data_IF_478798076612
#
_entry.id   IF_478798076612
#
_cell.length_a   1.000
_cell.length_b   1.000
_cell.length_c   1.000
_cell.angle_alpha   90.00
_cell.angle_beta   90.00
_cell.angle_gamma   90.00
#
_symmetry.space_group_name_H-M   'P 1'
#
loop_
_entity.id
_entity.type
_entity.pdbx_description
1 polymer ?
#
# COMPACT_ATOMS: atom_id res chain seq x y z
N UNK A 1 -13.09 0.64 19.27
CA UNK A 1 -13.52 0.43 18.12
C UNK A 1 -11.86 0.28 17.64
N UNK A 2 -11.95 -0.95 16.85
CA UNK A 2 -10.45 -1.07 16.37
C UNK A 2 -10.50 0.64 15.48
N UNK A 3 -8.76 0.77 15.58
CA UNK A 3 -7.80 1.71 14.68
C UNK A 3 -7.99 0.86 13.53
N UNK A 4 -8.03 2.05 12.38
CA UNK A 4 -8.50 1.07 10.70
C UNK A 4 -7.04 1.71 10.73
N UNK A 5 -5.71 2.09 12.01
CA UNK A 5 -4.46 2.25 11.70
C UNK A 5 -3.28 1.14 11.63
N UNK A 6 -3.09 0.50 10.97
CA UNK A 6 -1.95 -0.02 10.68
C UNK A 6 -0.84 0.49 10.30
N UNK A 7 0.78 -0.05 10.24
CA UNK A 7 1.31 1.21 10.16
C UNK A 7 1.82 1.07 8.49
N UNK A 8 0.94 0.09 8.06
CA UNK A 8 0.91 -0.72 6.86
C UNK A 8 0.20 0.44 5.64
N UNK A 9 -0.39 1.11 6.28
CA UNK A 9 -1.66 1.90 5.11
C UNK A 9 -0.42 2.47 4.07
N UNK A 10 -1.22 2.69 3.01
CA UNK A 10 -1.07 2.51 1.68
C UNK A 10 -1.11 4.13 1.25
N UNK A 11 -1.82 4.33 1.79
CA UNK A 11 -1.67 6.43 1.86
C UNK A 11 -1.25 7.23 2.26
N UNK A 12 -0.21 7.28 3.35
CA UNK A 12 0.91 7.30 3.51
C UNK A 12 2.12 7.67 2.64
N UNK A 13 2.02 6.41 1.70
CA UNK A 13 3.07 6.25 0.92
C UNK A 13 2.63 6.62 -0.67
N UNK A 14 3.64 8.04 -1.31
CA UNK A 14 2.95 8.06 -2.63
C UNK A 14 3.00 6.84 -3.75
N UNK A 15 2.39 7.02 -4.81
CA UNK A 15 2.44 5.59 -5.64
C UNK A 15 4.04 5.46 -6.31
N UNK A 16 4.79 6.26 -6.22
CA UNK A 16 6.39 6.20 -6.58
C UNK A 16 6.69 5.38 -5.50
N UNK A 17 7.21 5.98 -4.13
CA UNK A 17 7.63 5.04 -3.28
C UNK A 17 7.08 3.58 -3.50
N UNK A 18 5.88 3.32 -3.36
CA UNK A 18 5.04 2.14 -3.50
C UNK A 18 6.04 1.41 -4.58
N UNK A 19 5.70 1.73 -5.52
CA UNK A 19 6.62 0.95 -7.19
C UNK A 19 7.53 0.65 -6.16
N UNK A 20 8.66 1.55 -6.39
CA UNK A 20 10.12 1.56 -6.02
C UNK A 20 10.14 0.37 -4.93
N UNK A 21 9.17 0.53 -3.94
CA UNK A 21 9.43 -1.05 -2.89
C UNK A 21 9.31 -2.32 -3.62
N UNK A 22 8.13 -2.10 -4.33
CA UNK A 22 7.89 -3.44 -5.19
C UNK A 22 8.96 -4.18 -5.67
N UNK A 23 9.26 -3.05 -6.34
CA UNK A 23 10.34 -3.18 -7.65
C UNK A 23 11.72 -4.09 -7.04
N UNK A 24 11.86 -3.64 -5.60
CA UNK A 24 12.52 -4.15 -4.89
C UNK A 24 12.55 -5.65 -4.45
N UNK A 25 11.66 -5.92 -4.34
CA UNK A 25 11.18 -7.20 -3.42
C UNK A 25 10.98 -8.33 -4.85
N UNK A 26 10.22 -7.95 -6.01
CA UNK A 26 10.35 -8.35 -7.60
C UNK A 26 11.52 -8.83 -8.07
N UNK A 27 13.02 -7.67 -7.96
CA UNK A 27 14.23 -8.03 -8.08
C UNK A 27 14.45 -9.16 -7.23
N UNK A 28 14.20 -9.58 -6.30
CA UNK A 28 14.93 -10.69 -5.06
C UNK A 28 15.77 -9.76 -4.42
N UNK A 29 15.91 -8.61 -4.66
CA UNK A 29 17.28 -7.80 -3.74
C UNK A 29 16.60 -7.43 -2.83
N UNK A 30 17.68 -7.16 -1.29
CA UNK A 30 17.57 -7.04 -0.23
C UNK A 30 17.87 -5.37 -0.35
N UNK A 31 16.98 -4.67 0.36
CA UNK A 31 17.37 -3.22 0.39
C UNK A 31 18.18 -3.03 0.84
N UNK A 32 19.66 -1.80 0.35
CA UNK A 32 20.74 -1.91 1.35
C UNK A 32 20.36 -0.87 2.67
N UNK A 33 21.35 -1.19 3.57
CA UNK A 33 21.47 -0.56 4.69
C UNK A 33 20.59 0.54 4.98
N UNK A 34 21.34 1.71 4.39
CA UNK A 34 21.40 2.60 4.06
C UNK A 34 20.41 3.17 3.31
N UNK A 35 19.87 2.71 1.97
CA UNK A 35 18.72 2.76 2.17
C UNK A 35 17.16 2.83 2.90
N UNK A 36 17.53 1.16 3.29
CA UNK A 36 16.40 0.99 4.20
C UNK A 36 16.11 1.97 5.96
N UNK A 37 17.39 2.55 6.11
CA UNK A 37 17.29 3.69 7.51
C UNK A 37 16.95 4.90 6.83
N UNK A 38 16.72 5.17 5.81
CA UNK A 38 15.83 6.42 4.65
C UNK A 38 14.84 6.10 4.56
N UNK A 39 13.79 4.96 4.74
CA UNK A 39 12.55 4.73 4.51
C UNK A 39 12.20 5.27 6.15
N UNK A 40 10.39 5.72 6.40
CA UNK A 40 9.84 6.26 7.52
C UNK A 40 9.43 4.52 7.83
N UNK A 41 8.20 4.63 8.87
CA UNK A 41 8.17 3.61 9.75
C UNK A 41 6.96 3.10 8.63
N UNK A 42 6.36 3.83 7.63
CA UNK A 42 5.27 3.03 7.06
C UNK A 42 6.34 2.81 5.79
N UNK A 43 6.85 2.98 5.19
CA UNK A 43 7.66 2.55 4.05
C UNK A 43 8.39 1.09 4.24
N UNK A 44 8.83 1.20 5.66
CA UNK A 44 9.52 0.00 6.55
C UNK A 44 8.24 -0.87 6.61
N UNK A 45 7.31 -0.67 6.82
CA UNK A 45 5.47 -1.58 7.41
C UNK A 45 5.32 -2.04 6.02
N UNK A 46 5.32 -1.54 5.30
CA UNK A 46 4.88 -1.66 3.84
C UNK A 46 5.48 -2.36 3.02
N UNK A 47 7.16 -2.47 3.21
CA UNK A 47 7.89 -3.29 2.49
C UNK A 47 7.84 -4.91 3.57
N UNK A 48 7.62 -4.57 4.53
CA UNK A 48 7.69 -5.83 5.84
C UNK A 48 6.46 -6.77 4.94
N UNK A 49 5.43 -6.19 4.81
CA UNK A 49 4.26 -6.46 4.48
C UNK A 49 4.45 -7.04 3.07
N UNK A 50 4.78 -6.61 2.17
CA UNK A 50 4.92 -6.78 1.05
C UNK A 50 5.29 -8.12 0.76
N UNK A 51 6.59 -8.17 1.51
CA UNK A 51 7.61 -9.51 1.46
C UNK A 51 6.71 -10.69 1.66
N UNK A 52 5.52 -10.82 2.60
CA UNK A 52 5.01 -11.89 2.95
C UNK A 52 3.68 -11.70 2.11
N UNK A 53 3.14 -10.97 1.35
CA UNK A 53 2.47 -11.41 0.38
C UNK A 53 2.99 -11.54 -1.10
N UNK A 54 4.21 -11.87 -1.33
CA UNK A 54 5.07 -11.74 -2.05
C UNK A 54 5.91 -13.67 -2.03
N UNK A 55 5.61 -14.13 -0.85
CA UNK A 55 6.22 -15.26 -0.08
C UNK A 55 7.62 -14.80 -0.54
N UNK A 56 8.49 -13.63 0.17
CA UNK A 56 10.08 -13.73 -0.01
C UNK A 56 10.40 -13.47 1.47
N UNK A 57 11.13 -14.13 2.30
CA UNK A 57 12.13 -13.90 3.31
C UNK A 57 12.92 -13.10 3.15
N UNK A 58 13.08 -11.67 3.36
CA UNK A 58 14.19 -10.96 3.17
C UNK A 58 14.92 -10.80 4.82
N UNK A 59 14.64 -11.78 6.00
CA UNK A 59 15.19 -11.32 7.20
C UNK A 59 16.45 -11.30 8.02
N UNK A 60 17.31 -10.64 6.83
CA UNK A 60 18.51 -10.47 7.06
C UNK A 60 19.63 -9.28 6.84
N UNK A 61 18.09 -8.01 7.25
CA UNK A 61 18.70 -6.80 7.18
C UNK A 61 19.42 -6.14 8.59
N UNK A 62 19.06 -7.04 9.69
CA UNK A 62 19.39 -6.55 11.36
C UNK A 62 21.10 -7.20 11.48
N UNK A 63 21.47 -7.70 10.69
CA UNK A 63 23.01 -8.16 10.82
C UNK A 63 23.90 -7.66 10.42
N UNK A 64 24.00 -6.47 10.65
CA UNK A 64 25.59 -5.33 10.41
C UNK A 64 25.44 -4.23 11.47
N UNK A 65 24.59 -4.36 12.38
CA UNK A 65 24.91 -3.00 13.37
C UNK A 65 25.00 -4.31 15.06
N UNK A 66 26.32 -4.06 15.73
CA UNK A 66 26.65 -4.94 16.97
C UNK A 66 26.71 -6.72 16.95
N UNK A 67 28.16 -7.20 16.50
CA UNK A 67 28.44 -7.83 17.38
C UNK A 67 29.88 -8.92 17.23
N UNK A 68 30.99 -8.31 17.40
CA UNK A 68 31.86 -8.69 18.15
C UNK A 68 30.95 -8.42 19.62
N UNK A 69 30.12 -9.52 20.00
CA UNK A 69 30.49 -10.39 21.17
C UNK A 69 30.11 -11.65 21.10
N UNK A 70 31.61 -12.46 21.02
CA UNK A 70 31.52 -14.03 21.01
C UNK A 70 31.01 -15.39 20.51
N UNK A 71 31.68 -15.49 19.13
CA UNK A 71 31.62 -16.90 18.85
C UNK A 71 32.75 -17.77 18.84
N UNK A 72 32.41 -18.80 19.31
CA UNK A 72 32.74 -20.28 19.36
C UNK A 72 33.07 -20.87 20.19
N UNK A 73 32.43 -22.56 20.28
CA UNK A 73 31.89 -23.37 19.51
C UNK A 73 31.04 -24.64 20.26
N UNK A 74 30.33 -25.28 19.14
CA UNK A 74 30.10 -26.72 19.58
C UNK A 74 30.95 -27.58 20.75
N UNK A 75 29.68 -28.58 21.48
CA UNK A 75 29.42 -29.70 21.40
C UNK A 75 28.91 -30.02 23.18
N UNK A 76 28.39 -30.61 23.14
CA UNK A 76 27.12 -31.58 24.16
C UNK A 76 28.44 -33.18 24.17
N UNK A 77 27.90 -33.90 25.73
CA UNK A 77 27.37 -33.55 26.64
C UNK A 77 28.37 -33.68 27.67
N UNK A 78 28.05 -33.53 29.28
CA UNK A 78 28.15 -34.59 30.82
C UNK A 78 29.23 -34.05 31.61
N UNK A 79 28.53 -33.37 32.57
CA UNK A 79 28.98 -33.95 33.85
C UNK A 79 30.87 -33.39 34.37
N UNK A 80 30.50 -32.89 35.29
CA UNK A 80 31.69 -32.32 36.79
C UNK A 80 32.70 -31.72 36.80
N UNK A 81 33.41 -30.85 37.56
CA UNK A 81 33.71 -30.09 38.47
C UNK A 81 35.75 -30.34 38.37
N UNK A 82 35.89 -28.83 38.79
CA UNK A 82 37.01 -28.50 39.40
C UNK A 82 38.89 -28.15 38.53
N UNK A 83 39.17 -27.31 39.35
CA UNK A 83 40.12 -26.62 39.40
C UNK A 83 41.67 -26.33 38.34
N UNK A 84 41.91 -24.89 38.22
CA UNK A 84 42.57 -24.23 38.87
C UNK A 84 44.34 -24.43 37.45
N UNK A 85 44.43 -23.13 37.42
CA UNK A 85 45.83 -22.49 37.40
C UNK A 85 46.42 -22.22 35.94
N UNK A 86 46.76 -21.01 35.58
CA UNK A 86 48.12 -20.11 35.34
C UNK A 86 48.71 -19.94 33.66
N UNK A 87 48.63 -19.06 33.47
CA UNK A 87 49.98 -18.19 32.48
C UNK A 87 50.20 -18.51 31.48
N UNK A 88 50.38 -17.27 30.45
CA UNK A 88 51.45 -17.01 30.17
C UNK A 88 51.00 -16.03 29.23
N UNK A 89 51.78 -15.07 28.78
CA UNK A 89 51.47 -13.92 27.26
C UNK A 89 52.34 -13.99 26.15
N UNK A 90 51.98 -14.34 25.15
CA UNK A 90 52.28 -13.95 23.99
C UNK A 90 51.76 -12.92 22.80
N UNK A 91 52.87 -12.00 22.77
CA UNK A 91 52.58 -10.63 22.00
C UNK A 91 52.43 -11.21 20.75
N UNK A 92 51.58 -11.19 19.89
CA UNK A 92 51.80 -10.94 18.53
C UNK A 92 50.98 -9.49 17.32
N UNK A 93 51.79 -9.47 16.67
CA UNK A 93 51.94 -7.91 16.10
C UNK A 93 50.54 -7.63 15.44
N UNK A 94 49.85 -6.90 15.45
CA UNK A 94 48.75 -6.23 14.14
C UNK A 94 48.90 -5.21 13.01
N UNK A 95 49.13 -6.07 12.09
CA UNK A 95 48.68 -5.16 10.96
C UNK A 95 47.57 -5.33 10.16
N UNK A 96 46.84 -3.98 10.79
CA UNK A 96 45.49 -3.69 10.19
C UNK A 96 45.83 -3.67 8.69
N UNK A 97 44.68 -4.30 7.56
CA UNK A 97 44.32 -3.75 6.50
C UNK A 97 43.43 -2.65 6.30
N UNK A 98 43.28 -1.73 6.63
CA UNK A 98 41.81 -1.07 6.37
C UNK A 98 41.25 -1.32 5.24
N UNK A 99 40.15 -1.25 5.44
CA UNK A 99 38.97 -1.39 4.38
C UNK A 99 39.51 -0.39 3.63
N UNK A 100 39.93 0.40 2.00
CA UNK A 100 39.65 1.18 1.71
C UNK A 100 38.28 2.25 1.49
N UNK A 101 38.59 3.87 1.72
CA UNK A 101 37.51 4.23 1.71
C UNK A 101 37.05 4.36 0.11
N UNK A 102 37.84 4.01 -0.85
CA UNK A 102 37.72 3.89 -2.31
C UNK A 102 36.57 2.93 -2.51
N UNK A 103 36.72 2.08 -1.93
CA UNK A 103 35.76 0.54 -2.09
C UNK A 103 34.40 0.95 -1.30
N UNK A 104 34.46 1.57 -0.60
CA UNK A 104 32.99 2.14 0.09
C UNK A 104 32.52 3.43 -0.38
N UNK A 105 33.12 3.75 -1.41
CA UNK A 105 32.84 5.32 -1.89
C UNK A 105 32.26 4.65 -3.64
N UNK A 106 33.04 3.19 -3.76
CA UNK A 106 32.68 2.82 -5.82
C UNK A 106 31.10 2.26 -4.94
N UNK A 107 30.58 1.28 -3.82
CA UNK A 107 29.89 0.48 -3.48
C UNK A 107 28.38 2.39 -3.64
N UNK A 108 29.09 2.99 -2.92
CA UNK A 108 27.72 4.39 -2.65
C UNK A 108 27.97 4.82 -4.52
N UNK A 109 28.70 4.60 -5.11
CA UNK A 109 28.58 5.06 -6.57
C UNK A 109 27.51 4.07 -7.31
N UNK A 110 27.73 2.91 -7.29
CA UNK A 110 26.87 1.67 -8.10
C UNK A 110 25.83 1.34 -6.99
N UNK A 111 25.35 1.93 -6.42
CA UNK A 111 24.09 2.09 -5.84
C UNK A 111 23.20 3.06 -6.17
N UNK A 112 24.11 4.61 -6.15
CA UNK A 112 23.46 5.20 -6.75
C UNK A 112 23.52 5.26 -8.02
N UNK A 113 23.86 4.72 -8.82
CA UNK A 113 23.76 4.29 -10.06
C UNK A 113 22.54 3.84 -10.36
N UNK A 114 22.47 2.43 -9.57
CA UNK A 114 21.48 1.51 -9.91
C UNK A 114 19.86 2.13 -9.09
N UNK A 115 19.79 2.94 -8.16
CA UNK A 115 18.73 3.51 -7.92
C UNK A 115 18.30 4.63 -8.86
N UNK A 116 19.27 5.11 -9.06
CA UNK A 116 19.19 6.44 -10.86
C UNK A 116 18.79 5.57 -11.68
N UNK A 117 19.21 4.39 -12.56
CA UNK A 117 18.61 3.38 -13.42
C UNK A 117 17.26 3.03 -13.26
N UNK A 118 16.82 2.38 -11.73
CA UNK A 118 15.77 1.79 -11.36
C UNK A 118 14.68 3.16 -11.67
N UNK A 119 14.84 4.24 -10.96
CA UNK A 119 14.25 5.66 -11.52
C UNK A 119 14.21 5.84 -12.45
N UNK A 120 14.85 5.72 -13.60
CA UNK A 120 15.20 6.46 -14.50
C UNK A 120 14.20 5.32 -15.58
N UNK A 121 14.48 3.83 -15.35
CA UNK A 121 13.64 2.68 -16.26
C UNK A 121 12.03 3.09 -15.66
N UNK A 122 11.61 3.36 -14.23
CA UNK A 122 10.07 3.50 -14.08
C UNK A 122 9.43 4.92 -14.61
N UNK A 123 10.66 5.69 -14.62
CA UNK A 123 10.57 7.21 -15.28
C UNK A 123 10.16 7.17 -17.18
N UNK A 124 11.18 5.92 -17.46
CA UNK A 124 11.29 5.93 -18.89
C UNK A 124 9.78 4.94 -19.37
N UNK A 125 9.54 4.35 -18.55
CA UNK A 125 8.30 3.15 -18.86
C UNK A 125 6.97 4.75 -18.64
N UNK A 126 7.20 5.06 -17.33
CA UNK A 126 6.04 6.54 -17.73
C UNK A 126 6.50 7.69 -18.87
N UNK A 127 7.53 7.53 -19.56
CA UNK A 127 7.65 8.32 -20.42
C UNK A 127 7.07 7.57 -21.86
N UNK A 128 7.36 6.32 -21.86
CA UNK A 128 6.85 5.51 -23.09
C UNK A 128 5.33 5.93 -23.37
N UNK A 129 4.71 5.88 -21.86
CA UNK A 129 3.33 6.20 -22.24
C UNK A 129 3.15 7.64 -22.75
N UNK A 130 4.08 8.83 -22.54
CA UNK A 130 4.09 9.78 -23.17
C UNK A 130 4.38 10.32 -24.94
N UNK A 131 4.96 9.08 -25.70
CA UNK A 131 5.76 8.67 -26.76
C UNK A 131 4.70 8.37 -27.61
N UNK A 132 3.55 7.33 -26.94
CA UNK A 132 2.43 6.90 -27.89
C UNK A 132 1.58 8.18 -28.09
N UNK A 133 1.76 9.22 -28.78
CA UNK A 133 0.52 10.46 -28.98
C UNK A 133 0.45 10.96 -27.91
N UNK A 134 -0.51 12.09 -27.37
CA UNK A 134 -1.07 12.74 -26.73
C UNK A 134 -1.90 12.15 -25.94
N UNK A 135 -1.21 11.67 -24.83
CA UNK A 135 -1.29 10.78 -23.53
C UNK A 135 -2.76 11.18 -23.20
N UNK A 136 -3.88 10.43 -23.45
CA UNK A 136 -5.44 11.15 -23.30
C UNK A 136 -5.54 10.61 -21.85
N UNK A 137 -5.58 11.83 -20.81
CA UNK A 137 -6.00 11.37 -19.25
C UNK A 137 -7.24 11.73 -18.89
N UNK A 138 -8.41 10.54 -18.48
CA UNK A 138 -9.06 10.54 -17.82
C UNK A 138 -9.11 10.99 -16.36
N UNK A 139 -10.12 12.17 -16.57
CA UNK A 139 -10.30 12.94 -15.33
C UNK A 139 -11.33 12.75 -14.82
N UNK A 140 -11.35 11.74 -13.24
CA UNK A 140 -12.65 11.82 -12.56
C UNK A 140 -13.31 12.92 -12.28
N UNK A 141 -14.51 12.34 -11.61
CA UNK A 141 -14.80 11.38 -11.05
C UNK A 141 -15.40 10.32 -12.58
N UNK A 142 -15.59 9.09 -11.96
CA UNK A 142 -15.76 7.86 -12.83
C UNK A 142 -16.66 7.02 -12.54
N UNK A 143 -17.52 7.61 -13.85
CA UNK A 143 -19.10 6.86 -14.01
C UNK A 143 -18.49 5.40 -14.43
N UNK A 144 -18.84 4.27 -13.56
CA UNK A 144 -18.11 2.89 -14.02
C UNK A 144 -19.23 2.21 -14.44
N UNK A 145 -20.52 2.56 -14.28
CA UNK A 145 -21.90 2.03 -13.99
C UNK A 145 -22.95 3.05 -14.04
N UNK A 146 -24.18 2.44 -14.18
CA UNK A 146 -25.41 3.07 -13.78
C UNK A 146 -25.90 2.37 -12.86
N UNK A 147 -27.31 2.84 -12.24
CA UNK A 147 -28.57 2.12 -11.36
C UNK A 147 -29.79 2.71 -12.37
N UNK A 148 -30.33 1.16 -12.52
CA UNK A 148 -31.47 2.27 -13.24
C UNK A 148 -32.50 3.08 -12.91
N UNK A 149 -33.82 3.69 -13.56
CA UNK A 149 -34.20 4.75 -12.79
C UNK A 149 -35.38 4.18 -11.61
N UNK A 150 -35.01 5.44 -10.55
CA UNK A 150 -35.99 4.97 -8.97
C UNK A 150 -35.07 4.18 -8.77
N UNK A 151 -33.56 3.49 -9.03
CA UNK A 151 -32.46 2.52 -7.84
C UNK A 151 -31.98 3.28 -7.55
N UNK A 152 -31.42 4.50 -7.88
CA UNK A 152 -30.10 5.48 -7.65
C UNK A 152 -30.19 5.21 -6.08
N UNK A 153 -28.46 5.56 -5.60
CA UNK A 153 -28.17 5.17 -4.43
C UNK A 153 -29.03 7.05 -3.51
N UNK A 154 -29.81 6.58 -2.73
CA UNK A 154 -30.30 7.80 -2.02
C UNK A 154 -29.40 7.97 -0.38
N UNK A 155 -28.68 7.71 -0.19
CA UNK A 155 -27.45 7.74 0.68
C UNK A 155 -26.02 7.92 0.62
N UNK A 156 -24.93 7.87 1.31
CA UNK A 156 -23.62 7.19 0.67
C UNK A 156 -23.57 5.88 1.12
N UNK A 157 -22.66 5.17 0.60
CA UNK A 157 -22.19 3.35 1.15
C UNK A 157 -21.68 3.99 2.31
N UNK A 158 -21.96 2.49 2.79
CA UNK A 158 -21.28 2.49 4.70
C UNK A 158 -20.02 3.05 4.40
N UNK A 159 -19.05 2.39 3.76
CA UNK A 159 -17.39 2.56 3.96
C UNK A 159 -17.15 4.01 3.58
N UNK A 160 -18.23 4.84 3.11
CA UNK A 160 -17.59 6.50 2.67
C UNK A 160 -18.40 6.66 3.69
N UNK A 161 -19.11 6.70 4.55
CA UNK A 161 -19.75 7.20 6.11
C UNK A 161 -18.57 6.72 6.76
N UNK A 162 -17.30 5.85 7.49
CA UNK A 162 -16.75 5.17 7.62
C UNK A 162 -15.58 6.29 8.32
N UNK A 163 -15.34 6.60 6.60
CA UNK A 163 -14.22 7.54 6.26
C UNK A 163 -14.54 8.98 6.66
N UNK A 164 -15.70 9.44 6.34
CA UNK A 164 -16.28 10.64 6.98
C UNK A 164 -16.29 11.08 8.48
N UNK A 165 -16.83 9.88 8.96
CA UNK A 165 -16.49 9.53 10.70
C UNK A 165 -15.29 9.81 10.99
N UNK A 166 -14.23 8.52 10.32
CA UNK A 166 -12.94 9.12 11.03
C UNK A 166 -12.68 10.48 10.84
N UNK A 167 -12.15 10.68 9.41
CA UNK A 167 -12.18 12.37 9.72
C UNK A 167 -13.02 13.21 10.61
N UNK A 168 -14.07 13.23 11.34
CA UNK A 168 -14.91 14.11 12.04
C UNK A 168 -14.07 13.72 13.09
N UNK A 169 -13.77 12.18 14.08
CA UNK A 169 -13.24 11.55 14.58
C UNK A 169 -12.19 12.72 14.98
N UNK A 170 -11.21 12.61 14.00
CA UNK A 170 -9.87 13.45 14.14
C UNK A 170 -10.20 14.87 14.04
N UNK A 171 -10.87 15.54 13.73
CA UNK A 171 -11.27 16.93 13.50
C UNK A 171 -11.75 17.07 15.29
N UNK A 172 -12.83 16.75 15.86
CA UNK A 172 -12.89 16.46 17.17
C UNK A 172 -11.91 16.68 18.01
N UNK A 173 -10.60 15.75 17.70
CA UNK A 173 -9.16 15.54 18.64
C UNK A 173 -8.36 16.53 18.30
N UNK A 174 -8.59 17.14 17.48
CA UNK A 174 -7.31 17.87 16.85
C UNK A 174 -6.81 18.61 17.34
N UNK A 175 -5.56 17.91 17.66
CA UNK A 175 -4.51 18.86 18.92
C UNK A 175 -2.77 19.11 18.52
N UNK A 176 -2.52 18.20 17.45
CA UNK A 176 -1.06 17.85 16.96
C UNK A 176 -1.30 17.98 15.98
N UNK A 177 0.16 18.05 14.80
CA UNK A 177 0.56 17.70 13.95
C UNK A 177 0.61 16.53 13.13
N UNK A 178 0.57 15.47 13.82
CA UNK A 178 0.04 14.06 13.53
C UNK A 178 -1.41 14.08 13.50
N UNK A 179 -1.98 14.41 13.94
CA UNK A 179 -3.58 14.26 13.41
C UNK A 179 -3.82 14.86 12.57
N UNK A 180 -2.76 15.77 12.33
CA UNK A 180 -3.32 16.74 10.80
C UNK A 180 -3.24 15.61 9.42
N UNK A 181 -1.74 15.41 10.03
CA UNK A 181 -1.37 14.20 8.80
C UNK A 181 -2.55 13.54 8.90
N UNK A 182 -2.87 12.76 9.45
CA UNK A 182 -4.25 11.21 9.93
C UNK A 182 -4.97 12.67 8.98
N UNK A 183 -5.57 13.27 9.64
CA UNK A 183 -6.90 14.31 8.82
C UNK A 183 -6.59 14.18 6.99
N UNK A 184 -5.36 14.64 6.54
CA UNK A 184 -5.39 14.59 5.26
C UNK A 184 -4.90 13.54 4.71
N UNK A 185 -4.93 12.30 5.60
CA UNK A 185 -4.74 11.11 4.78
C UNK A 185 -6.49 10.49 5.03
N UNK A 186 -6.83 10.86 5.85
CA UNK A 186 -8.76 10.48 5.74
C UNK A 186 -9.31 11.05 4.36
N UNK A 187 -9.02 12.31 4.68
CA UNK A 187 -9.57 13.30 3.26
C UNK A 187 -9.05 12.62 2.16
N UNK A 188 -7.67 12.08 1.93
CA UNK A 188 -7.28 11.17 0.51
C UNK A 188 -8.14 10.23 0.23
N UNK A 189 -8.35 9.21 1.48
CA UNK A 189 -9.37 8.24 1.08
C UNK A 189 -10.62 8.78 0.89
N UNK A 190 -11.51 9.54 1.31
CA UNK A 190 -12.66 10.21 0.82
C UNK A 190 -12.55 10.36 -0.65
N UNK A 191 -11.20 11.44 -0.59
CA UNK A 191 -11.54 11.56 -2.17
C UNK A 191 -10.96 10.38 -3.66
N UNK A 192 -10.21 9.21 -2.95
CA UNK A 192 -10.15 8.35 -3.97
C UNK A 192 -11.36 7.45 -3.91
N UNK A 193 -12.39 7.51 -2.92
CA UNK A 193 -13.44 6.69 -3.08
C UNK A 193 -14.22 7.32 -3.83
N UNK A 194 -14.68 8.70 -3.87
CA UNK A 194 -15.39 9.42 -4.53
C UNK A 194 -15.17 9.62 -6.03
N UNK A 195 -13.78 9.37 -6.44
CA UNK A 195 -12.78 9.26 -7.53
C UNK A 195 -13.72 7.91 -8.51
N UNK A 196 -13.17 6.95 -7.62
CA UNK A 196 -13.43 5.25 -8.19
C UNK A 196 -15.16 4.74 -8.12
N UNK A 197 -15.54 5.26 -7.36
CA UNK A 197 -16.86 4.93 -6.57
C UNK A 197 -17.98 6.02 -6.72
N UNK A 198 -17.96 6.89 -8.13
CA UNK A 198 -19.02 7.88 -7.96
C UNK A 198 -20.29 7.09 -8.37
N UNK A 199 -19.95 6.35 -9.31
CA UNK A 199 -21.50 5.72 -9.37
C UNK A 199 -22.46 5.50 -8.40
N UNK A 200 -21.97 4.87 -7.54
CA UNK A 200 -22.50 4.64 -6.09
C UNK A 200 -23.31 5.71 -4.83
N UNK A 201 -22.61 7.34 -5.22
CA UNK A 201 -22.80 8.43 -4.54
C UNK A 201 -24.07 8.80 -4.54
N UNK A 202 -24.95 9.63 -3.93
CA UNK A 202 -26.40 10.33 -4.02
C UNK A 202 -26.09 11.44 -5.21
N UNK A 203 -26.99 11.53 -5.99
CA UNK A 203 -26.64 12.96 -7.27
C UNK A 203 -26.05 13.67 -7.08
N UNK A 204 -25.47 14.40 -7.40
CA UNK A 204 -24.47 15.66 -6.81
C UNK A 204 -23.89 16.08 -5.44
N UNK A 205 -23.71 14.42 -4.82
CA UNK A 205 -23.33 14.01 -3.43
C UNK A 205 -21.67 14.90 -3.38
N UNK A 206 -20.66 15.71 -2.49
CA UNK A 206 -19.39 15.79 -2.71
C UNK A 206 -19.31 16.23 -1.35
N UNK A 207 -18.25 15.87 -0.55
CA UNK A 207 -17.46 16.02 0.84
C UNK A 207 -17.39 17.53 1.07
N UNK A 208 -18.01 17.96 1.36
CA UNK A 208 -17.69 19.36 2.31
C UNK A 208 -17.46 18.79 4.17
N UNK A 209 -15.87 19.04 4.27
CA UNK A 209 -15.81 19.20 5.64
C UNK A 209 -16.35 20.07 6.58
N UNK A 210 -16.81 21.24 6.17
CA UNK A 210 -17.58 21.76 7.51
C UNK A 210 -18.76 21.07 7.27
N UNK A 211 -19.67 20.10 6.77
CA UNK A 211 -20.85 19.84 6.96
C UNK A 211 -20.54 18.19 7.19
N UNK A 212 -19.52 17.94 7.42
CA UNK A 212 -19.43 16.37 7.97
C UNK A 212 -20.03 15.84 9.14
N UNK A 213 -19.97 16.59 10.14
CA UNK A 213 -20.40 16.37 11.35
C UNK A 213 -21.77 16.33 11.28
N UNK A 214 -22.34 16.98 9.99
CA UNK A 214 -23.99 16.87 10.21
C UNK A 214 -24.26 15.58 9.91
N UNK A 215 -23.54 15.40 8.18
CA UNK A 215 -23.51 14.23 7.69
C UNK A 215 -23.74 13.17 8.59
N UNK A 216 -22.86 12.85 9.79
CA UNK A 216 -22.62 11.35 10.40
C UNK A 216 -23.53 10.96 11.37
N UNK A 217 -24.10 12.55 11.66
CA UNK A 217 -25.26 12.73 12.46
C UNK A 217 -26.54 12.03 12.38
N UNK A 218 -26.70 12.56 10.91
CA UNK A 218 -28.12 12.24 10.49
C UNK A 218 -27.82 10.58 9.52
N UNK A 219 -26.91 10.02 10.11
CA UNK A 219 -26.91 8.32 8.91
C UNK A 219 -27.13 7.24 10.33
N UNK A 220 -28.04 6.56 9.66
CA UNK A 220 -28.31 5.17 10.27
C UNK A 220 -27.73 4.02 9.70
N UNK A 221 -26.43 3.62 11.15
CA UNK A 221 -25.89 2.56 10.14
C UNK A 221 -26.10 1.13 10.91
N UNK A 222 -27.79 1.34 11.22
CA UNK A 222 -28.32 -0.37 11.40
C UNK A 222 -29.91 -0.54 10.60
N UNK A 223 -29.67 0.69 9.94
CA UNK A 223 -31.06 0.72 8.85
C UNK A 223 -30.70 -0.18 7.62
N UNK A 224 -31.63 -1.14 7.32
CA UNK A 224 -31.12 -1.93 6.27
C UNK A 224 -31.00 -1.47 4.89
N UNK A 225 -31.61 -0.16 4.85
CA UNK A 225 -31.33 0.72 3.48
C UNK A 225 -29.42 1.27 2.99
N UNK A 226 -28.98 0.88 4.47
CA UNK A 226 -27.32 1.78 4.06
C UNK A 226 -26.43 -0.08 4.28
N UNK A 227 -27.61 -0.64 4.39
CA UNK A 227 -26.35 -2.03 3.03
C UNK A 227 -26.32 -1.35 1.49
N UNK A 228 -25.13 -1.84 0.93
CA UNK A 228 -24.53 -1.82 -0.30
C UNK A 228 -25.89 -2.15 -1.44
N UNK A 229 -27.07 -1.59 -1.76
CA UNK A 229 -28.21 -2.27 -2.43
C UNK A 229 -27.60 -1.70 -4.18
N UNK A 230 -26.63 -3.00 -4.38
CA UNK A 230 -26.55 -3.28 -5.85
C UNK A 230 -27.76 -3.25 -6.85
N UNK A 231 -28.97 -3.51 -6.20
CA UNK A 231 -29.98 -4.05 -6.94
C UNK A 231 -29.97 -2.53 -8.38
N UNK A 232 -30.09 -3.42 -9.41
CA UNK A 232 -30.41 -2.22 -10.43
C UNK A 232 -29.20 -1.98 -10.98
N UNK A 233 -27.90 -2.00 -10.00
CA UNK A 233 -27.21 -1.52 -10.75
C UNK A 233 -26.63 -2.42 -11.97
N UNK A 234 -26.14 -1.77 -13.21
CA UNK A 234 -25.62 -2.34 -14.58
C UNK A 234 -24.03 -1.61 -14.97
N UNK A 235 -23.15 -2.23 -13.89
CA UNK A 235 -21.51 -2.18 -14.33
C UNK A 235 -21.70 -1.59 -16.29
N UNK A 236 -20.60 -1.11 -16.42
CA UNK A 236 -20.54 -0.96 -18.05
C UNK A 236 -19.29 -1.66 -18.80
N UNK A 237 -19.73 -2.30 -18.89
CA UNK A 237 -19.02 -3.39 -19.89
C UNK A 237 -17.90 -2.55 -20.69
N UNK A 238 -17.85 -2.05 -21.66
CA UNK A 238 -17.59 -0.89 -22.68
C UNK A 238 -16.44 -0.39 -21.35
N UNK A 239 -16.68 -0.02 -20.43
CA UNK A 239 -15.75 0.94 -19.48
C UNK A 239 -13.66 0.32 -19.36
N UNK A 240 -14.29 -1.00 -19.38
CA UNK A 240 -12.48 -1.63 -19.98
C UNK A 240 -11.57 -1.42 -21.12
N UNK A 241 -12.43 -0.81 -22.12
CA UNK A 241 -11.92 -0.44 -23.35
C UNK A 241 -12.00 0.89 -23.72
N UNK A 242 -12.40 2.03 -22.77
CA UNK A 242 -12.33 3.04 -22.78
C UNK A 242 -10.52 3.35 -22.63
N UNK A 243 -10.09 4.25 -23.54
CA UNK A 243 -8.84 4.39 -24.12
C UNK A 243 -8.45 5.89 -22.97
N UNK A 244 -7.13 5.36 -22.56
CA UNK A 244 -6.58 6.56 -21.86
C UNK A 244 -5.74 6.53 -20.21
N UNK A 245 -5.04 6.89 -19.38
CA UNK A 245 -4.93 6.49 -18.50
C UNK A 245 -5.23 7.47 -17.16
N UNK A 246 -5.96 7.44 -16.05
CA UNK A 246 -5.82 8.02 -14.74
C UNK A 246 -4.28 8.92 -14.51
N UNK A 247 -4.18 10.27 -14.36
CA UNK A 247 -3.01 10.15 -14.11
C UNK A 247 -2.70 10.41 -12.75
N UNK A 248 -3.60 9.70 -11.64
CA UNK A 248 -3.26 9.66 -10.40
C UNK A 248 -2.51 8.02 -10.12
N UNK A 249 -3.22 7.15 -10.72
CA UNK A 249 -2.57 5.68 -10.67
C UNK A 249 -1.65 5.32 -12.02
N UNK A 250 -1.89 5.97 -12.51
CA UNK A 250 -1.01 5.45 -13.87
C UNK A 250 -1.78 4.28 -14.46
N UNK A 251 -2.67 3.62 -13.99
CA UNK A 251 -3.50 2.83 -14.78
C UNK A 251 -4.94 3.22 -15.80
N UNK A 252 -4.79 2.25 -17.11
CA UNK A 252 -6.37 2.17 -17.60
C UNK A 252 -7.01 1.82 -17.21
N UNK A 253 -8.22 2.42 -17.73
CA UNK A 253 -9.64 1.87 -17.18
C UNK A 253 -9.60 0.33 -17.38
N UNK A 254 -8.80 -0.33 -18.15
CA UNK A 254 -8.60 -1.68 -18.27
C UNK A 254 -8.46 -2.18 -16.61
N UNK A 255 -6.96 -1.83 -15.96
CA UNK A 255 -5.97 -2.15 -15.27
C UNK A 255 -6.93 -1.68 -14.01
N UNK A 256 -7.86 -0.99 -13.97
CA UNK A 256 -8.65 -0.56 -12.60
C UNK A 256 -10.15 -1.40 -12.50
N UNK A 257 -10.33 -1.97 -13.45
CA UNK A 257 -11.37 -2.44 -14.01
C UNK A 257 -10.84 -4.07 -13.23
N UNK A 258 -9.84 -4.28 -13.40
CA UNK A 258 -8.74 -5.81 -12.99
C UNK A 258 -8.74 -5.75 -11.75
N UNK A 259 -8.30 -4.83 -11.10
CA UNK A 259 -7.90 -4.91 -9.48
C UNK A 259 -9.39 -4.56 -8.84
N UNK A 260 -10.41 -3.96 -9.46
CA UNK A 260 -11.37 -3.77 -9.11
C UNK A 260 -12.23 -5.63 -8.67
N UNK A 261 -12.06 -6.52 -10.22
CA UNK A 261 -12.26 -7.58 -10.03
C UNK A 261 -12.09 -8.40 -9.29
N UNK A 262 -10.21 -8.50 -8.74
CA UNK A 262 -9.40 -9.27 -8.20
C UNK A 262 -10.19 -9.07 -6.94
N UNK A 263 -10.07 -7.80 -6.12
CA UNK A 263 -11.23 -7.97 -4.70
C UNK A 263 -12.67 -8.61 -4.27
N UNK A 264 -13.22 -7.75 -5.80
CA UNK A 264 -14.70 -8.77 -6.03
C UNK A 264 -14.54 -10.00 -5.30
N UNK A 265 -13.44 -11.35 -6.33
CA UNK A 265 -13.56 -12.24 -6.06
C UNK A 265 -12.98 -12.77 -4.62
N UNK A 266 -12.62 -12.07 -4.24
CA UNK A 266 -12.45 -12.63 -2.59
C UNK A 266 -11.35 -13.43 -2.50
N UNK A 267 -10.79 -14.08 -3.75
CA UNK A 267 -9.75 -14.77 -3.77
C UNK A 267 -8.15 -14.00 -4.29
N UNK A 268 -7.40 -14.44 -2.68
CA UNK A 268 -6.26 -13.24 -2.41
C UNK A 268 -5.08 -13.68 -4.07
N UNK A 269 -4.65 -12.60 -4.73
CA UNK A 269 -4.04 -12.21 -5.48
C UNK A 269 -2.36 -13.33 -5.41
N UNK A 270 -1.89 -13.55 -6.23
CA UNK A 270 -0.38 -14.02 -6.71
C UNK A 270 0.36 -12.32 -7.52
N UNK A 271 0.78 -11.87 -6.42
CA UNK A 271 1.55 -10.42 -6.07
C UNK A 271 2.51 -10.07 -7.41
N UNK A 272 3.11 -11.62 -7.63
CA UNK A 272 4.46 -11.67 -8.71
C UNK A 272 3.81 -11.41 -10.10
N UNK A 273 2.66 -11.17 -10.84
CA UNK A 273 2.40 -11.04 -11.87
C UNK A 273 1.73 -9.28 -11.69
N UNK A 274 1.52 -8.98 -10.81
CA UNK A 274 1.17 -7.47 -10.75
C UNK A 274 2.31 -6.40 -10.97
N UNK A 275 1.68 -5.27 -12.19
CA UNK A 275 2.62 -4.47 -12.32
C UNK A 275 2.62 -3.27 -10.58
N UNK A 276 3.63 -2.57 -10.17
CA UNK A 276 3.14 -2.02 -9.28
C UNK A 276 2.80 -0.40 -8.98
N UNK A 277 1.86 -0.37 -10.08
CA UNK A 277 0.58 0.43 -10.01
C UNK A 277 -0.42 -0.17 -9.82
N UNK A 278 -0.85 -1.59 -10.11
CA UNK A 278 -1.58 -2.49 -10.00
C UNK A 278 -1.80 -2.73 -8.66
N UNK A 279 -0.82 -3.20 -8.13
CA UNK A 279 -0.59 -3.50 -6.62
C UNK A 279 -0.62 -1.90 -5.71
N UNK A 280 -0.22 -0.34 -6.07
CA UNK A 280 -0.13 0.52 -5.61
C UNK A 280 -2.40 0.92 -5.05
N UNK A 281 -2.86 0.63 -6.77
CA UNK A 281 -4.19 0.96 -6.89
C UNK A 281 -5.22 -0.03 -5.87
N UNK A 282 -4.54 -1.59 -5.57
CA UNK A 282 -5.18 -2.37 -5.02
C UNK A 282 -5.19 -2.23 -3.29
N UNK A 283 -4.00 -2.07 -2.71
CA UNK A 283 -3.76 -1.40 -1.20
C UNK A 283 -4.46 -0.26 -1.13
N UNK A 284 -4.59 0.18 -1.82
CA UNK A 284 -5.35 1.82 -1.43
C UNK A 284 -7.01 1.38 -1.60
N UNK A 285 -7.45 0.42 -2.73
CA UNK A 285 -8.49 0.24 -2.35
C UNK A 285 -8.86 -0.63 -1.24
N UNK A 286 -8.26 -1.76 -0.85
CA UNK A 286 -8.26 -2.44 0.19
C UNK A 286 -8.12 -1.46 1.50
N UNK A 287 -7.54 -0.58 1.77
CA UNK A 287 -6.88 0.38 2.96
C UNK A 287 -8.58 1.07 3.11
N UNK A 288 -8.91 1.83 1.88
CA UNK A 288 -10.59 2.01 1.73
C UNK A 288 -11.62 1.37 2.82
N UNK A 289 -11.16 0.52 2.06
CA UNK A 289 -12.79 -0.36 2.79
C UNK A 289 -12.42 -1.57 4.18
N UNK A 290 -11.11 -1.09 5.08
CA UNK A 290 -10.02 -1.89 5.74
C UNK A 290 -10.12 -3.51 5.45
N UNK A 291 -9.40 -3.97 4.35
CA UNK A 291 -9.75 -5.43 3.56
C UNK A 291 -8.14 -5.48 4.07
N UNK A 292 -7.62 -6.90 4.32
CA UNK A 292 -6.47 -7.19 4.54
C UNK A 292 -5.80 -7.77 3.32
N UNK A 293 -4.30 -6.86 3.21
CA UNK A 293 -4.30 -7.11 1.02
C UNK A 293 -3.62 -8.65 1.00
N UNK A 294 -3.56 -9.90 2.41
CA UNK A 294 -2.65 -11.25 2.35
C UNK A 294 -4.18 -12.23 2.15
N UNK A 295 -5.25 -12.07 2.48
CA UNK A 295 -6.04 -12.45 2.80
C UNK A 295 -7.54 -11.69 3.07
N UNK A 296 -7.81 -11.71 1.01
CA UNK A 296 -9.34 -11.47 0.49
C UNK A 296 -10.34 -12.23 0.98
N UNK A 297 -10.14 -13.24 1.33
CA UNK A 297 -11.57 -14.95 1.49
C UNK A 297 -11.89 -14.35 2.78
N UNK A 298 -11.15 -12.96 3.37
CA UNK A 298 -11.69 -12.59 4.89
C UNK A 298 -12.55 -11.64 4.81
N UNK A 299 -12.65 -10.81 3.63
CA UNK A 299 -13.28 -9.93 3.41
C UNK A 299 -14.81 -9.99 3.38
N UNK A 300 -15.81 -9.34 4.24
CA UNK A 300 -17.39 -9.87 3.94
C UNK A 300 -17.49 -9.31 2.44
N UNK A 301 -18.60 -9.76 2.07
CA UNK A 301 -19.57 -9.82 0.66
C UNK A 301 -19.78 -8.38 0.29
N UNK A 302 -20.62 -7.60 1.42
CA UNK A 302 -20.76 -5.86 1.67
C UNK A 302 -19.56 -4.86 1.71
N UNK A 303 -17.92 -5.62 1.64
CA UNK A 303 -16.71 -4.74 2.05
C UNK A 303 -16.65 -4.72 -0.22
N UNK A 304 -16.60 -6.30 -0.21
CA UNK A 304 -16.28 -5.61 -1.77
C UNK A 304 -17.07 -5.69 -2.91
N UNK A 305 -19.10 -5.94 -2.37
CA UNK A 305 -19.72 -5.73 -3.88
C UNK A 305 -19.81 -4.44 -4.81
N UNK A 306 -19.22 -3.67 -3.77
CA UNK A 306 -19.15 -2.20 -5.08
C UNK A 306 -17.80 -2.36 -5.84
N UNK A 307 -17.22 -2.96 -5.65
CA UNK A 307 -16.29 -3.58 -6.75
C UNK A 307 -16.76 -4.42 -7.57
N UNK A 308 -17.88 -4.95 -8.35
CA UNK A 308 -18.62 -5.83 -8.49
C UNK A 308 -18.30 -4.88 -10.64
N UNK A 309 -17.58 -5.59 -10.80
CA UNK A 309 -17.73 -4.95 -12.82
C UNK A 309 -17.88 -5.72 -13.98
N UNK A 310 -18.67 -6.18 -13.28
CA UNK A 310 -19.60 -7.54 -14.38
C UNK A 310 -18.73 -8.38 -14.85
N UNK A 311 -17.88 -8.59 -14.45
CA UNK A 311 -16.44 -9.69 -15.35
C UNK A 311 -17.10 -10.81 -14.24
N UNK A 312 -17.36 -11.74 -15.17
CA UNK A 312 -17.21 -13.07 -14.30
C UNK A 312 -16.12 -13.77 -14.07
N UNK A 313 -16.23 -14.32 -13.10
CA UNK A 313 -14.96 -14.99 -12.84
C UNK A 313 -14.61 -15.98 -13.55
#
# INVERSE_FOLDING_TARGET
MKKLRGNDEAFHLSSIEICHIIEIIISRKTPTPKRYQRWDDYAISFYLKMCTCFDVDYQHLEASTSKDDCRKKQLSPLTKEMSSKAGQEEHMDCTTKGVSLEDLLKEIREEEHMDEEISKECRKKLAVIKLIGKPIYLRGPYKMGSYSPGKEPDCIPYHLYLLVREAVDIMKRYNNTNDLIDLKIAEKKIRFFCTYFNSHLPTGWKYNRANASFLIAGYDPTGGNNRCLMAGYTPFRDWAEAKGCDPKTYLSPRGIVDVMSIIHSRKTPTFWGMFGQNISFYCKLCSCFGIDYHRLEAASEDDVCLMNMGRNG
#
